data_IF_986757165501
#
_entry.id   IF_986757165501
#
_cell.length_a   1.000
_cell.length_b   1.000
_cell.length_c   1.000
_cell.angle_alpha   90.00
_cell.angle_beta   90.00
_cell.angle_gamma   90.00
#
_symmetry.space_group_name_H-M   'P 1'
#
loop_
_entity.id
_entity.type
_entity.pdbx_description
1 polymer ?
#
# COMPACT_ATOMS: atom_id res chain seq x y z
N UNK A 1 0.23 33.27 -37.26
CA UNK A 1 -0.78 32.85 -35.96
C UNK A 1 -0.07 31.55 -36.10
N UNK A 2 0.78 31.28 -35.05
CA UNK A 2 1.08 30.05 -33.91
C UNK A 2 0.82 29.75 -32.32
N UNK A 3 0.38 30.14 -32.16
CA UNK A 3 0.04 29.73 -30.65
C UNK A 3 1.06 28.79 -30.14
N UNK A 4 2.17 28.97 -29.78
CA UNK A 4 3.05 28.56 -29.26
C UNK A 4 3.01 28.71 -27.56
N UNK A 5 2.08 27.62 -26.81
CA UNK A 5 2.27 27.97 -25.44
C UNK A 5 1.84 26.64 -24.58
N UNK A 6 3.75 26.23 -24.27
CA UNK A 6 3.31 25.19 -23.19
C UNK A 6 4.99 25.77 -22.07
N UNK A 7 5.04 27.08 -21.58
CA UNK A 7 5.93 26.59 -20.60
C UNK A 7 4.87 27.24 -19.20
N UNK A 8 4.82 25.50 -18.36
CA UNK A 8 5.17 25.93 -16.70
C UNK A 8 5.32 24.33 -16.52
N UNK A 9 6.19 23.89 -15.96
CA UNK A 9 6.83 22.88 -15.81
C UNK A 9 6.18 23.07 -14.45
N UNK A 10 5.13 21.90 -14.11
CA UNK A 10 5.15 21.89 -12.27
C UNK A 10 5.37 19.91 -12.61
N UNK A 11 6.83 20.27 -11.57
CA UNK A 11 6.94 18.48 -11.36
C UNK A 11 6.31 17.20 -10.90
N UNK A 12 4.99 17.31 -11.66
CA UNK A 12 4.79 16.02 -11.73
C UNK A 12 4.92 14.99 -12.82
N UNK A 13 5.61 13.90 -12.71
CA UNK A 13 6.08 13.55 -14.06
C UNK A 13 4.73 12.33 -14.22
N UNK A 14 3.64 12.99 -13.84
CA UNK A 14 2.57 11.69 -14.42
C UNK A 14 1.77 12.33 -15.39
N UNK A 15 1.88 13.38 -15.78
CA UNK A 15 0.76 13.93 -16.96
C UNK A 15 1.10 14.48 -18.23
N UNK A 16 2.84 13.38 -18.92
CA UNK A 16 3.03 14.17 -20.18
C UNK A 16 2.54 12.83 -21.55
N UNK A 17 1.52 11.92 -20.95
CA UNK A 17 1.11 10.88 -22.16
C UNK A 17 -0.66 10.56 -21.59
N UNK A 18 -1.46 11.86 -22.64
CA UNK A 18 -2.41 11.85 -22.67
C UNK A 18 -3.20 12.53 -24.43
N UNK A 19 -3.26 11.32 -25.28
CA UNK A 19 -3.71 11.91 -26.55
C UNK A 19 -4.99 10.81 -26.84
N UNK A 20 -6.02 11.64 -27.01
CA UNK A 20 -7.39 11.70 -27.41
C UNK A 20 -8.38 11.30 -26.33
N UNK A 21 -9.42 11.41 -25.80
CA UNK A 21 -10.89 10.95 -25.83
C UNK A 21 -11.16 10.41 -24.67
N UNK A 22 -10.06 9.78 -23.67
CA UNK A 22 -9.53 9.27 -22.41
C UNK A 22 -9.12 10.07 -21.38
N UNK A 23 -9.18 11.24 -21.14
CA UNK A 23 -8.84 11.51 -20.34
C UNK A 23 -9.48 11.82 -18.60
N UNK A 24 -10.63 12.07 -19.16
CA UNK A 24 -10.83 12.13 -17.63
C UNK A 24 -11.24 11.20 -16.73
N UNK A 25 -11.61 9.61 -17.84
CA UNK A 25 -11.58 8.66 -16.66
C UNK A 25 -9.84 7.79 -16.66
N UNK A 26 -9.20 8.21 -17.29
CA UNK A 26 -8.27 7.79 -16.80
C UNK A 26 -7.05 8.71 -15.85
N UNK A 27 -7.48 10.19 -15.82
CA UNK A 27 -6.93 10.99 -14.89
C UNK A 27 -7.78 10.42 -13.58
N UNK A 28 -9.04 10.78 -13.84
CA UNK A 28 -9.76 10.14 -12.16
C UNK A 28 -9.75 8.56 -11.74
N UNK A 29 -9.16 7.53 -12.27
CA UNK A 29 -8.65 6.64 -12.25
C UNK A 29 -7.11 6.36 -11.63
N UNK A 30 -6.17 7.10 -12.14
CA UNK A 30 -5.35 7.51 -11.56
C UNK A 30 -4.72 8.66 -10.19
N UNK A 31 -5.71 9.49 -10.16
CA UNK A 31 -5.93 10.24 -8.97
C UNK A 31 -6.31 9.26 -7.38
N UNK A 32 -7.34 8.42 -8.10
CA UNK A 32 -7.95 7.18 -7.44
C UNK A 32 -6.91 6.19 -6.92
N UNK A 33 -6.07 5.79 -7.12
CA UNK A 33 -5.14 4.92 -7.65
C UNK A 33 -3.81 5.21 -6.10
N UNK A 34 -3.38 6.73 -6.55
CA UNK A 34 -2.67 7.69 -6.19
C UNK A 34 -3.00 8.12 -4.81
N UNK A 35 -4.25 8.59 -4.42
CA UNK A 35 -5.09 8.29 -2.91
C UNK A 35 -4.84 7.18 -2.09
N UNK A 36 -5.21 6.02 -2.70
CA UNK A 36 -4.70 4.78 -1.91
C UNK A 36 -3.01 4.62 -1.57
N UNK A 37 -2.38 4.74 -2.49
CA UNK A 37 -1.19 4.48 -2.38
C UNK A 37 -0.37 5.86 -0.74
N UNK A 38 -0.42 6.81 -1.24
CA UNK A 38 -0.46 7.42 -0.10
C UNK A 38 -0.81 7.43 1.35
N UNK A 39 -2.88 6.48 1.19
CA UNK A 39 -2.72 5.99 2.94
C UNK A 39 -2.32 4.55 3.18
N UNK A 40 -1.88 3.73 1.83
CA UNK A 40 -1.17 2.37 2.34
C UNK A 40 0.29 3.09 2.44
N UNK A 41 0.71 3.90 2.19
CA UNK A 41 2.51 4.56 2.77
C UNK A 41 2.48 4.95 3.83
N UNK A 42 1.72 5.96 4.57
CA UNK A 42 1.19 6.68 6.02
C UNK A 42 1.07 5.35 6.42
N UNK A 43 0.54 3.96 6.61
CA UNK A 43 0.01 3.52 7.56
C UNK A 43 1.17 2.18 7.46
N UNK A 44 1.96 2.12 6.53
CA UNK A 44 3.43 1.27 6.75
C UNK A 44 4.37 2.29 7.30
N UNK A 45 4.46 2.95 7.40
CA UNK A 45 4.86 4.18 8.58
C UNK A 45 4.91 4.01 9.84
N UNK A 46 3.04 3.95 10.34
CA UNK A 46 2.88 3.72 11.52
C UNK A 46 2.79 2.60 11.82
N UNK A 47 2.83 1.22 11.34
CA UNK A 47 3.42 0.32 11.59
C UNK A 47 4.44 0.22 11.80
N UNK A 48 5.54 0.91 11.50
CA UNK A 48 7.04 0.64 11.51
C UNK A 48 7.39 1.65 13.19
N UNK A 49 6.34 2.70 13.47
CA UNK A 49 6.31 3.41 14.36
C UNK A 49 7.00 5.11 14.18
N UNK A 50 6.48 4.98 13.02
CA UNK A 50 6.82 6.60 12.53
C UNK A 50 5.56 7.80 12.56
N UNK A 51 5.79 8.85 12.77
CA UNK A 51 4.39 9.76 12.82
C UNK A 51 3.25 9.16 13.48
N UNK A 52 3.50 8.58 14.60
CA UNK A 52 2.22 8.56 15.66
C UNK A 52 1.84 9.69 16.51
N UNK A 53 2.34 10.40 16.62
CA UNK A 53 1.94 11.77 17.71
C UNK A 53 0.54 12.38 16.52
N UNK A 54 0.02 12.16 15.14
CA UNK A 54 -0.69 12.72 14.80
C UNK A 54 -2.34 11.45 14.71
N UNK A 55 -2.04 10.41 15.36
CA UNK A 55 -2.67 8.99 15.55
C UNK A 55 -3.60 9.66 17.44
N UNK A 56 -5.04 9.64 16.88
CA UNK A 56 -5.89 9.50 18.14
C UNK A 56 -5.70 8.00 18.40
N UNK A 57 -5.54 8.10 20.05
CA UNK A 57 -5.78 6.92 20.78
C UNK A 57 -6.80 5.79 20.90
N UNK A 58 -8.09 5.92 19.50
CA UNK A 58 -8.32 5.14 19.25
C UNK A 58 -7.83 4.15 17.76
N UNK A 59 -7.03 5.07 16.99
CA UNK A 59 -6.49 4.69 15.96
C UNK A 59 -5.00 3.60 16.24
N UNK A 60 -4.74 4.37 17.59
CA UNK A 60 -3.26 3.82 18.10
C UNK A 60 -3.79 2.29 18.70
N UNK A 61 -4.57 2.12 19.35
CA UNK A 61 -5.41 1.10 19.65
C UNK A 61 -5.49 -0.35 18.27
N UNK A 62 -5.65 0.41 16.89
CA UNK A 62 -6.57 -0.40 15.83
C UNK A 62 -5.13 -0.74 15.43
N UNK A 63 -3.90 0.15 15.80
CA UNK A 63 -2.71 -0.88 15.16
C UNK A 63 -2.10 -1.56 15.77
N UNK A 64 -2.37 -1.78 17.11
CA UNK A 64 -1.82 -2.52 18.08
C UNK A 64 -2.64 -3.85 18.21
N UNK A 65 -3.70 -3.80 18.13
CA UNK A 65 -4.81 -5.04 17.78
C UNK A 65 -4.40 -6.00 16.77
N UNK A 66 -3.74 -5.87 15.59
CA UNK A 66 -3.91 -6.62 14.29
C UNK A 66 -2.34 -7.48 14.56
N UNK A 67 -1.44 -7.06 15.38
CA UNK A 67 0.16 -7.99 14.92
C UNK A 67 -0.22 -9.57 16.07
N UNK A 68 -0.62 -9.37 16.84
CA UNK A 68 -0.76 -10.57 17.67
C UNK A 68 -2.02 -11.55 16.56
N UNK A 69 -2.84 -11.50 15.89
CA UNK A 69 -3.43 -12.44 15.47
C UNK A 69 -2.62 -12.56 14.08
N UNK A 70 -2.01 -11.64 13.80
CA UNK A 70 -1.20 -12.30 12.40
C UNK A 70 0.09 -13.00 12.74
N UNK A 71 0.64 -12.30 13.56
CA UNK A 71 2.05 -13.46 14.16
C UNK A 71 1.48 -14.79 14.84
N UNK A 72 0.17 -14.68 15.03
CA UNK A 72 -0.10 -16.45 15.68
C UNK A 72 -0.47 -17.03 14.20
N UNK A 73 -1.12 -16.14 13.26
CA UNK A 73 -1.44 -16.96 12.03
C UNK A 73 -0.31 -17.51 11.28
N UNK A 74 1.08 -16.96 11.46
CA UNK A 74 1.96 -16.85 10.66
C UNK A 74 3.09 -18.24 11.25
N UNK A 75 2.86 -17.95 12.58
CA UNK A 75 3.32 -19.41 13.56
C UNK A 75 2.92 -20.90 13.68
N UNK A 76 1.65 -20.50 13.32
CA UNK A 76 0.54 -21.44 13.16
C UNK A 76 0.76 -22.28 12.08
N UNK A 77 1.13 -21.49 10.79
CA UNK A 77 1.35 -21.97 9.54
C UNK A 77 2.37 -22.78 9.53
N UNK A 78 3.53 -22.03 9.96
CA UNK A 78 4.84 -22.57 10.16
C UNK A 78 5.11 -23.66 10.73
N UNK A 79 4.33 -24.04 11.55
CA UNK A 79 4.17 -25.71 13.04
C UNK A 79 3.90 -26.26 11.76
N UNK A 80 2.54 -25.86 10.79
CA UNK A 80 1.48 -26.62 9.92
C UNK A 80 2.65 -27.50 8.75
N UNK A 81 3.53 -26.33 8.40
CA UNK A 81 4.54 -26.81 7.26
C UNK A 81 5.38 -28.44 7.86
N UNK A 82 5.78 -27.54 9.14
CA UNK A 82 6.91 -28.41 10.03
C UNK A 82 6.82 -29.76 10.07
N UNK A 83 5.20 -29.45 10.57
CA UNK A 83 4.55 -31.11 10.90
C UNK A 83 4.18 -31.99 10.00
N UNK A 84 4.16 -31.37 8.55
CA UNK A 84 3.61 -31.73 7.37
C UNK A 84 5.25 -32.39 7.07
N UNK A 85 6.31 -31.90 7.10
CA UNK A 85 7.90 -32.41 6.82
C UNK A 85 8.37 -33.61 7.55
N UNK A 86 7.75 -33.29 8.68
CA UNK A 86 8.01 -34.47 9.41
C UNK A 86 7.36 -35.65 9.29
N UNK A 87 6.04 -35.59 9.24
CA UNK A 87 5.39 -36.71 8.20
C UNK A 87 5.37 -37.31 7.72
N UNK A 88 6.00 -36.66 6.04
CA UNK A 88 6.44 -37.41 5.00
C UNK A 88 8.24 -37.90 5.22
N UNK A 89 8.68 -36.78 6.08
CA UNK A 89 9.76 -38.32 6.44
C UNK A 89 9.96 -39.47 7.50
N UNK A 90 8.58 -39.04 8.13
CA UNK A 90 8.60 -40.92 8.97
C UNK A 90 7.63 -41.47 8.20
N UNK A 91 7.29 -41.33 7.03
CA UNK A 91 6.55 -42.37 5.93
C UNK A 91 7.58 -42.83 5.02
N UNK A 92 9.08 -42.64 5.18
CA UNK A 92 9.95 -42.67 4.53
C UNK A 92 10.62 -44.23 5.00
#
# INVERSE_FOLDING_TARGET
>A
MVRMGCLSATNDWTEELCCCGRKASWSLEHAKLKARMEVLQRNQKHYMGDELDNLSTRERQNLEHPPEGSLKHTRARENQLMNESITELQKK
#
